data_IF_424952098337
#
_entry.id   IF_424952098337
#
_cell.length_a   1.000
_cell.length_b   1.000
_cell.length_c   1.000
_cell.angle_alpha   90.00
_cell.angle_beta   90.00
_cell.angle_gamma   90.00
#
_symmetry.space_group_name_H-M   'P 1'
#
loop_
_entity.id
_entity.type
_entity.pdbx_description
1 polymer ?
#
# COMPACT_ATOMS: atom_id res chain seq x y z
N UNK A 1 14.41 49.55 -6.00
CA UNK A 1 13.40 49.60 -5.31
C UNK A 1 12.37 49.34 -5.80
N UNK A 2 11.88 50.10 -6.64
CA UNK A 2 10.64 49.82 -7.49
C UNK A 2 10.32 48.25 -8.84
N UNK A 3 11.50 47.92 -9.08
CA UNK A 3 11.09 46.57 -9.69
C UNK A 3 11.06 45.67 -8.52
N UNK A 4 11.55 45.39 -7.66
CA UNK A 4 12.02 44.60 -6.67
C UNK A 4 10.18 44.11 -5.95
N UNK A 5 9.82 44.89 -5.48
CA UNK A 5 8.18 45.70 -5.21
C UNK A 5 7.21 44.97 -5.81
N UNK A 6 7.27 45.17 -7.36
CA UNK A 6 6.34 44.71 -8.51
C UNK A 6 6.59 42.81 -8.77
N UNK A 7 7.81 42.64 -8.75
CA UNK A 7 8.33 41.14 -8.44
C UNK A 7 7.57 40.68 -7.34
N UNK A 8 7.94 41.33 -6.10
CA UNK A 8 7.01 40.31 -5.29
C UNK A 8 5.50 40.39 -5.20
N UNK A 9 4.82 41.62 -5.34
CA UNK A 9 3.64 41.35 -6.16
C UNK A 9 2.27 40.93 -6.63
N UNK A 10 3.49 40.34 -7.76
CA UNK A 10 3.54 39.22 -8.97
C UNK A 10 3.80 38.11 -8.35
N UNK A 11 4.30 37.74 -7.79
CA UNK A 11 4.55 36.24 -6.93
C UNK A 11 3.56 36.19 -5.67
N UNK A 12 3.23 37.16 -4.95
CA UNK A 12 1.69 37.29 -4.15
C UNK A 12 0.73 36.85 -4.80
N UNK A 13 0.60 37.91 -5.97
CA UNK A 13 -1.18 37.64 -6.96
C UNK A 13 -0.52 36.12 -7.57
N UNK A 14 0.57 35.62 -8.01
CA UNK A 14 -0.04 34.00 -8.29
C UNK A 14 0.16 33.14 -7.86
N UNK A 15 0.76 33.05 -6.18
CA UNK A 15 0.45 32.21 -5.11
C UNK A 15 -1.44 32.42 -4.70
N UNK A 16 -1.85 33.56 -4.81
CA UNK A 16 -3.27 33.92 -4.18
C UNK A 16 -3.73 33.35 -5.22
N UNK A 17 -3.85 33.85 -6.77
CA UNK A 17 -4.41 32.59 -7.55
C UNK A 17 -4.46 31.04 -7.49
N UNK A 18 -2.56 30.68 -7.44
CA UNK A 18 -2.46 29.09 -7.20
C UNK A 18 -3.76 28.91 -6.41
N UNK A 19 -3.92 29.28 -4.75
CA UNK A 19 -4.31 29.09 -3.44
C UNK A 19 -5.64 28.53 -3.69
N UNK A 20 -6.17 30.45 -4.50
CA UNK A 20 -7.26 29.98 -4.90
C UNK A 20 -8.24 28.97 -5.75
N UNK A 21 -7.06 28.48 -6.69
CA UNK A 21 -7.25 26.80 -7.57
C UNK A 21 -7.15 26.21 -7.02
N UNK A 22 -6.45 25.64 -5.98
CA UNK A 22 -6.11 24.60 -4.94
C UNK A 22 -7.40 24.34 -4.15
N UNK A 23 -7.91 25.51 -3.63
CA UNK A 23 -8.88 25.64 -2.60
C UNK A 23 -10.59 25.21 -3.31
N UNK A 24 -10.69 25.41 -4.74
CA UNK A 24 -11.58 25.31 -5.44
C UNK A 24 -11.63 23.41 -6.08
N UNK A 25 -10.53 22.56 -5.84
CA UNK A 25 -10.60 21.30 -6.33
C UNK A 25 -10.24 19.78 -5.30
N UNK A 26 -10.96 20.44 -3.67
CA UNK A 26 -11.23 19.01 -3.29
C UNK A 26 -12.14 18.69 -3.65
N UNK A 27 -12.67 17.54 -4.09
CA UNK A 27 -13.82 16.80 -4.68
C UNK A 27 -14.47 16.77 -4.21
N UNK A 28 -15.66 17.25 -4.28
CA UNK A 28 -16.81 17.61 -3.51
C UNK A 28 -17.97 16.68 -4.48
N UNK A 29 -17.82 15.39 -3.77
CA UNK A 29 -19.00 14.17 -4.04
C UNK A 29 -18.64 12.81 -3.64
N UNK A 30 -18.25 12.43 -2.69
CA UNK A 30 -18.23 10.83 -2.74
C UNK A 30 -18.19 10.42 -1.40
N UNK A 31 -18.72 11.32 0.44
CA UNK A 31 -18.15 10.72 1.27
C UNK A 31 -19.31 10.48 2.42
N UNK A 32 -20.54 10.95 1.77
CA UNK A 32 -21.70 11.08 2.66
C UNK A 32 -22.63 9.48 2.49
N UNK A 33 -21.93 8.82 1.66
CA UNK A 33 -22.65 6.98 1.63
C UNK A 33 -21.92 6.37 2.39
N UNK A 34 -20.20 6.42 2.33
CA UNK A 34 -19.73 5.31 2.09
C UNK A 34 -19.31 4.58 3.50
N UNK A 35 -20.14 5.37 5.07
CA UNK A 35 -20.00 4.81 5.69
C UNK A 35 -21.00 3.80 6.21
N UNK A 36 -22.23 4.44 6.32
CA UNK A 36 -23.47 3.51 6.35
C UNK A 36 -23.65 1.59 5.31
N UNK A 37 -22.84 2.39 4.13
CA UNK A 37 -22.86 1.08 2.75
C UNK A 37 -21.80 0.37 3.12
N UNK A 38 -20.55 0.23 3.58
CA UNK A 38 -19.16 -0.38 3.46
C UNK A 38 -19.99 -1.07 5.27
N UNK A 39 -20.61 -0.89 6.10
CA UNK A 39 -20.83 -1.37 7.31
C UNK A 39 -22.01 -2.39 7.02
N UNK A 40 -22.78 -2.26 5.47
CA UNK A 40 -23.58 -3.46 5.11
C UNK A 40 -22.86 -4.39 4.28
N UNK A 41 -21.65 -4.36 4.38
CA UNK A 41 -20.71 -5.11 3.27
C UNK A 41 -20.14 -6.52 4.04
N UNK A 42 -19.84 -5.71 5.05
CA UNK A 42 -19.41 -6.48 5.90
C UNK A 42 -19.40 -7.53 6.10
N UNK A 43 -18.49 -8.59 6.10
CA UNK A 43 -18.47 -10.30 6.16
C UNK A 43 -17.25 -10.82 7.32
N UNK A 44 -17.78 -11.97 7.94
CA UNK A 44 -16.85 -12.19 8.85
C UNK A 44 -16.04 -13.52 7.83
N UNK A 45 -14.55 -13.15 7.87
CA UNK A 45 -13.63 -13.88 7.50
C UNK A 45 -13.00 -15.10 8.37
N UNK A 46 -12.90 -14.71 9.48
CA UNK A 46 -12.37 -15.64 10.77
C UNK A 46 -13.44 -15.30 11.76
N UNK A 47 -13.56 -16.40 13.00
CA UNK A 47 -14.20 -15.85 13.87
C UNK A 47 -14.47 -14.69 15.02
N UNK A 48 -13.18 -14.33 14.66
CA UNK A 48 -13.57 -12.92 16.25
C UNK A 48 -12.14 -11.68 15.87
N UNK A 49 -12.21 -10.40 16.52
CA UNK A 49 -11.44 -9.72 16.40
C UNK A 49 -9.96 -10.37 17.00
N UNK A 50 -8.88 -10.21 16.53
CA UNK A 50 -7.69 -10.72 16.43
C UNK A 50 -7.70 -12.65 16.86
N UNK A 51 -8.83 -12.87 15.34
CA UNK A 51 -8.14 -14.36 15.24
C UNK A 51 -7.08 -15.25 14.36
N UNK A 52 -6.60 -13.61 13.76
CA UNK A 52 -5.29 -14.06 13.60
C UNK A 52 -4.02 -12.76 13.96
N UNK A 53 -3.05 -13.05 14.69
CA UNK A 53 -2.39 -12.49 15.76
C UNK A 53 -1.06 -11.45 14.77
N UNK A 54 -1.65 -10.22 14.44
CA UNK A 54 0.02 -9.46 14.12
C UNK A 54 0.81 -9.60 14.64
N UNK A 55 2.15 -9.29 14.31
CA UNK A 55 3.37 -9.81 15.12
C UNK A 55 3.66 -8.32 15.29
N UNK A 56 4.16 -7.96 16.60
CA UNK A 56 4.16 -6.66 17.25
C UNK A 56 5.80 -6.70 17.99
N UNK A 57 6.59 -5.66 17.44
CA UNK A 57 7.68 -5.29 17.83
C UNK A 57 9.07 -6.62 17.32
N UNK A 58 8.74 -6.98 15.72
CA UNK A 58 9.70 -8.31 14.73
C UNK A 58 10.96 -7.81 15.30
N UNK A 59 11.47 -9.34 15.37
CA UNK A 59 13.18 -9.42 15.30
C UNK A 59 13.66 -10.03 13.50
N UNK A 60 14.62 -9.31 13.19
CA UNK A 60 15.36 -8.99 12.17
C UNK A 60 16.36 -10.08 11.82
N UNK A 61 17.01 -10.71 11.10
CA UNK A 61 18.11 -11.59 10.69
C UNK A 61 18.73 -10.93 9.64
N UNK A 62 19.96 -11.24 9.21
CA UNK A 62 20.86 -10.74 8.01
C UNK A 62 20.53 -11.44 7.05
N UNK A 63 20.44 -11.23 5.72
CA UNK A 63 21.02 -11.71 4.62
C UNK A 63 21.11 -13.49 4.74
N UNK A 64 22.45 -13.28 5.52
CA UNK A 64 23.01 -14.69 5.37
C UNK A 64 22.11 -15.61 5.90
N UNK A 65 21.60 -15.17 7.10
CA UNK A 65 20.63 -16.06 7.66
C UNK A 65 19.56 -16.51 6.86
N UNK A 66 19.09 -15.59 6.52
CA UNK A 66 17.55 -15.79 5.66
C UNK A 66 17.92 -16.37 4.52
N UNK A 67 18.66 -16.58 3.91
CA UNK A 67 19.24 -17.28 2.77
C UNK A 67 19.34 -18.99 3.14
N UNK A 68 19.48 -19.18 4.55
CA UNK A 68 19.37 -20.67 4.88
C UNK A 68 17.80 -21.13 4.86
N UNK A 69 16.70 -20.00 4.26
CA UNK A 69 15.51 -21.08 4.65
C UNK A 69 14.31 -19.88 3.95
N UNK A 70 14.84 -19.04 3.10
CA UNK A 70 14.34 -18.10 1.97
C UNK A 70 15.21 -18.67 0.42
N UNK A 71 13.96 -19.23 -0.37
CA UNK A 71 14.56 -19.24 -2.00
C UNK A 71 14.56 -18.27 -2.76
N UNK A 72 15.18 -18.21 -4.07
CA UNK A 72 15.21 -16.83 -4.72
C UNK A 72 13.92 -16.92 -4.89
N UNK A 73 12.87 -17.87 -5.48
CA UNK A 73 11.71 -17.42 -5.84
C UNK A 73 10.39 -17.41 -5.05
N UNK A 74 10.68 -17.02 -3.59
CA UNK A 74 9.88 -16.84 -2.30
C UNK A 74 9.59 -15.38 -2.51
N UNK A 75 8.04 -15.20 -2.13
CA UNK A 75 7.82 -13.82 -2.26
C UNK A 75 8.11 -13.03 -0.84
N UNK A 76 8.79 -11.92 -1.53
CA UNK A 76 9.14 -11.17 -0.62
C UNK A 76 7.90 -9.33 -0.48
N UNK A 77 8.09 -8.75 0.59
CA UNK A 77 7.67 -7.19 0.64
C UNK A 77 8.69 -6.50 1.09
N UNK A 78 9.14 -5.73 0.19
CA UNK A 78 10.58 -5.21 0.01
C UNK A 78 10.27 -3.69 0.57
N UNK A 79 10.55 -3.30 1.71
CA UNK A 79 10.47 -1.71 1.99
C UNK A 79 12.02 -1.14 2.09
N UNK A 80 12.25 0.24 1.16
CA UNK A 80 13.56 0.69 0.69
C UNK A 80 12.83 2.47 0.69
N UNK A 81 12.64 3.14 1.71
CA UNK A 81 12.22 4.39 2.47
C UNK A 81 13.55 5.02 3.03
N UNK A 82 14.01 6.26 2.41
CA UNK A 82 14.59 7.33 3.10
C UNK A 82 14.24 7.40 4.59
N UNK A 83 15.32 7.91 5.84
CA UNK A 83 14.89 7.93 6.98
C UNK A 83 14.21 9.07 7.08
N UNK A 84 14.15 10.18 6.29
CA UNK A 84 13.14 10.96 6.55
C UNK A 84 11.83 10.74 6.52
N UNK A 85 11.91 9.84 5.33
CA UNK A 85 10.05 9.53 5.05
C UNK A 85 9.22 8.81 6.45
N UNK A 86 10.03 8.39 7.53
CA UNK A 86 9.34 8.12 9.03
C UNK A 86 8.88 9.34 9.96
N UNK A 87 9.85 10.92 9.30
CA UNK A 87 9.92 12.31 10.28
C UNK A 87 8.85 12.67 9.58
N UNK A 88 8.86 12.65 8.60
CA UNK A 88 7.46 13.81 7.97
C UNK A 88 6.26 13.81 7.82
N UNK A 89 6.29 14.68 8.99
CA UNK A 89 4.49 15.41 9.39
C UNK A 89 4.19 15.46 7.86
N UNK A 90 3.00 16.20 7.58
CA UNK A 90 2.36 16.90 7.19
C UNK A 90 2.78 18.24 7.17
N UNK A 91 3.21 18.60 6.24
CA UNK A 91 3.73 20.90 6.48
C UNK A 91 4.51 21.00 4.89
N UNK A 92 4.17 22.05 4.58
CA UNK A 92 4.57 22.61 3.80
C UNK A 92 6.27 22.49 3.10
N UNK A 93 6.28 22.51 2.23
CA UNK A 93 7.72 22.80 1.55
C UNK A 93 8.51 23.58 1.72
N UNK A 94 8.27 24.79 2.69
CA UNK A 94 9.26 25.37 3.19
C UNK A 94 9.74 25.91 4.94
N UNK A 95 8.99 24.67 5.15
CA UNK A 95 9.53 24.30 6.88
C UNK A 95 10.98 23.09 6.42
N UNK A 96 11.21 22.82 5.38
CA UNK A 96 12.41 21.74 5.09
C UNK A 96 13.30 22.06 5.22
N UNK A 97 13.81 23.76 5.34
CA UNK A 97 14.93 24.14 5.29
C UNK A 97 15.45 24.19 6.44
N UNK A 98 14.96 24.48 7.90
CA UNK A 98 15.07 24.99 9.05
C UNK A 98 15.24 23.66 9.96
N UNK A 99 14.51 22.57 9.93
CA UNK A 99 14.59 21.27 10.48
C UNK A 99 15.80 20.16 9.80
N UNK A 100 16.99 21.11 9.88
CA UNK A 100 18.25 19.96 9.87
C UNK A 100 18.00 18.57 10.66
N UNK A 101 17.60 17.93 10.27
CA UNK A 101 17.46 16.64 11.04
C UNK A 101 18.64 15.93 11.54
N UNK A 102 18.78 16.80 13.08
CA UNK A 102 19.55 15.87 14.12
C UNK A 102 21.16 15.97 13.74
N UNK A 103 21.56 16.45 12.40
CA UNK A 103 23.21 15.71 12.00
C UNK A 103 23.44 14.62 11.60
N UNK A 104 22.20 13.63 11.16
CA UNK A 104 22.62 12.65 10.89
C UNK A 104 22.35 12.49 9.09
N UNK A 105 23.35 11.38 8.91
CA UNK A 105 23.31 11.70 7.50
C UNK A 105 22.22 10.98 6.82
N UNK A 106 21.43 11.05 6.07
CA UNK A 106 20.47 10.16 5.20
C UNK A 106 21.04 8.95 5.12
N UNK A 107 19.71 7.84 5.46
CA UNK A 107 19.88 6.35 4.90
C UNK A 107 18.81 5.86 4.80
N UNK A 108 19.14 4.59 3.83
CA UNK A 108 17.75 3.82 3.65
C UNK A 108 17.31 2.70 4.59
N UNK A 109 16.27 2.74 5.03
CA UNK A 109 15.80 1.33 6.02
C UNK A 109 15.05 0.54 4.72
N UNK A 110 15.89 -0.63 4.35
CA UNK A 110 15.91 -1.72 4.00
C UNK A 110 15.62 -2.72 4.39
N UNK A 111 14.39 -2.91 4.73
CA UNK A 111 13.90 -4.24 5.19
C UNK A 111 13.05 -5.14 4.32
N UNK A 112 13.20 -6.51 4.46
CA UNK A 112 12.19 -7.39 3.40
C UNK A 112 11.40 -7.79 4.56
N UNK A 113 9.96 -8.05 4.16
CA UNK A 113 8.90 -9.26 4.75
C UNK A 113 8.32 -10.39 4.02
N UNK A 114 9.11 -11.66 4.41
CA UNK A 114 8.79 -12.83 3.59
C UNK A 114 6.90 -12.99 3.37
N UNK A 115 6.18 -13.22 2.55
CA UNK A 115 5.09 -13.09 1.84
C UNK A 115 4.41 -14.57 2.61
N UNK A 116 5.23 -15.60 2.64
CA UNK A 116 4.93 -16.63 3.77
C UNK A 116 4.71 -16.78 5.20
N UNK A 117 5.15 -15.56 5.98
CA UNK A 117 5.15 -14.82 7.22
C UNK A 117 4.21 -13.90 7.55
N UNK A 118 3.69 -13.27 6.49
CA UNK A 118 2.80 -12.32 6.38
C UNK A 118 1.41 -13.15 6.14
N UNK A 119 1.66 -14.13 5.27
CA UNK A 119 0.11 -14.85 5.21
C UNK A 119 -0.51 -15.11 6.50
N UNK A 120 0.58 -15.80 7.95
CA UNK A 120 0.23 -16.46 9.08
C UNK A 120 -0.22 -15.27 9.77
N UNK A 121 -0.17 -14.19 9.73
CA UNK A 121 -0.27 -12.95 10.39
C UNK A 121 -0.81 -11.71 10.16
N UNK A 122 -0.52 -11.33 8.76
CA UNK A 122 -1.45 -10.27 8.05
C UNK A 122 -1.08 -8.79 8.27
N UNK A 123 -0.51 -8.91 9.29
CA UNK A 123 -0.30 -7.64 10.21
C UNK A 123 1.59 -8.00 10.87
N UNK A 124 2.43 -6.81 10.56
CA UNK A 124 3.42 -6.97 10.96
C UNK A 124 3.56 -5.31 11.74
N UNK A 125 3.66 -4.69 12.72
CA UNK A 125 3.58 -3.57 13.59
C UNK A 125 5.29 -3.70 13.98
N UNK A 126 6.03 -2.79 13.00
CA UNK A 126 7.66 -2.72 13.50
C UNK A 126 7.93 -1.39 13.86
N UNK A 127 8.86 -1.02 14.22
CA UNK A 127 9.60 0.18 14.27
C UNK A 127 10.94 0.42 14.07
N UNK A 128 10.98 1.84 13.41
CA UNK A 128 12.46 1.83 13.48
C UNK A 128 13.39 3.24 14.45
N UNK A 129 13.97 3.48 15.02
CA UNK A 129 14.30 4.56 15.75
C UNK A 129 13.23 5.07 16.23
N UNK A 130 12.39 4.70 17.05
CA UNK A 130 11.45 5.55 17.21
C UNK A 130 9.91 5.44 16.58
N UNK A 131 9.79 5.38 15.15
CA UNK A 131 8.90 5.53 13.78
C UNK A 131 8.76 4.50 13.79
N UNK A 132 6.60 4.10 14.25
CA UNK A 132 6.37 2.95 14.05
C UNK A 132 5.96 2.85 12.75
N UNK A 133 5.48 2.04 12.08
CA UNK A 133 4.87 1.76 10.77
C UNK A 133 4.35 -0.18 10.89
N UNK A 134 3.57 -0.23 9.76
CA UNK A 134 3.03 -1.21 9.57
C UNK A 134 2.72 -1.69 8.58
N UNK A 135 3.22 -3.50 8.43
CA UNK A 135 3.35 -4.18 6.87
C UNK A 135 2.29 -4.70 7.07
N UNK A 136 1.50 -5.11 5.84
CA UNK A 136 -0.02 -5.34 5.80
C UNK A 136 0.05 -6.61 4.75
N UNK A 137 -0.43 -7.55 5.18
CA UNK A 137 -0.57 -8.67 3.51
C UNK A 137 -2.02 -8.79 4.08
N UNK A 138 -2.94 -9.47 2.87
CA UNK A 138 -3.86 -9.73 2.69
C UNK A 138 -4.23 -10.97 1.96
N UNK A 139 -4.08 -12.43 2.47
CA UNK A 139 -4.19 -13.29 1.69
C UNK A 139 -5.26 -13.75 0.80
N UNK A 140 -6.33 -13.12 1.24
CA UNK A 140 -7.61 -13.81 0.34
C UNK A 140 -7.85 -12.57 -1.07
N UNK A 141 -6.86 -11.15 -0.85
CA UNK A 141 -6.99 -10.25 -1.71
C UNK A 141 -5.67 -10.18 -2.31
N UNK A 142 -4.30 -10.73 -2.09
CA UNK A 142 -3.45 -10.54 -2.41
C UNK A 142 -2.36 -9.27 -2.29
N UNK A 143 -2.77 -8.38 -1.47
CA UNK A 143 -2.77 -6.74 -1.94
C UNK A 143 -1.67 -6.83 -0.55
N UNK A 144 -0.37 -6.39 -0.58
CA UNK A 144 0.36 -6.19 0.25
C UNK A 144 0.44 -4.39 0.77
N UNK A 145 0.60 -3.73 1.86
CA UNK A 145 0.80 -2.36 1.91
C UNK A 145 2.01 -1.69 3.30
N UNK A 146 2.09 -0.87 3.05
CA UNK A 146 3.01 -0.34 4.51
C UNK A 146 2.40 0.94 4.87
N UNK A 147 2.44 0.96 5.92
CA UNK A 147 1.90 2.10 6.65
C UNK A 147 2.35 2.93 7.59
N UNK A 148 2.22 4.07 7.40
CA UNK A 148 3.03 4.95 8.66
C UNK A 148 2.17 4.79 10.12
N UNK A 149 2.59 4.32 11.05
CA UNK A 149 1.70 4.11 12.63
C UNK A 149 1.38 5.42 13.26
N UNK A 150 0.75 6.05 12.56
CA UNK A 150 -0.07 7.17 12.95
C UNK A 150 -1.94 7.34 12.90
N UNK A 151 -2.33 7.65 14.37
CA UNK A 151 -3.53 7.77 14.03
C UNK A 151 -4.33 8.76 14.63
N UNK A 152 -4.29 9.65 14.44
CA UNK A 152 -4.75 11.39 15.06
C UNK A 152 -3.75 11.81 15.88
N UNK A 153 -2.85 11.73 14.89
CA UNK A 153 -1.68 12.31 15.28
C UNK A 153 -0.78 11.56 16.52
N UNK A 154 -1.46 10.18 17.00
CA UNK A 154 -0.78 9.54 17.85
C UNK A 154 -0.02 8.35 17.52
N UNK A 155 0.77 7.82 17.59
CA UNK A 155 1.74 6.51 17.43
C UNK A 155 0.60 5.33 17.50
N UNK A 156 0.44 5.01 16.53
CA UNK A 156 -0.79 3.66 16.12
C UNK A 156 -0.22 2.49 15.80
N UNK A 157 -0.15 0.84 16.19
CA UNK A 157 -0.40 -0.58 15.54
C UNK A 157 -1.98 -0.39 15.17
N UNK A 158 -1.42 -1.35 14.32
CA UNK A 158 -3.10 -1.97 13.88
C UNK A 158 -2.68 -3.78 14.30
N UNK A 159 -4.02 -4.22 14.08
CA UNK A 159 -4.94 -5.49 14.26
C UNK A 159 -5.70 -6.02 13.48
N UNK A 160 -5.77 -7.31 13.49
CA UNK A 160 -6.95 -7.79 12.48
C UNK A 160 -8.48 -7.80 13.32
N UNK A 161 -9.57 -7.02 12.35
CA UNK A 161 -10.88 -7.34 13.16
C UNK A 161 -11.49 -8.70 12.89
N UNK A 162 -11.40 -9.00 11.69
CA UNK A 162 -11.56 -10.28 11.37
C UNK A 162 -12.83 -10.45 10.61
N UNK A 163 -12.85 -9.27 10.09
CA UNK A 163 -13.80 -8.43 9.37
C UNK A 163 -13.38 -8.68 8.13
N UNK A 164 -14.08 -8.71 6.50
CA UNK A 164 -13.48 -8.32 5.48
C UNK A 164 -14.09 -7.21 5.19
N UNK A 165 -14.54 -6.49 4.10
CA UNK A 165 -15.15 -5.55 2.85
C UNK A 165 -14.40 -5.94 1.79
N UNK A 166 -15.21 -6.17 0.79
CA UNK A 166 -15.09 -6.62 -0.73
C UNK A 166 -13.89 -6.88 -0.72
N UNK A 167 -13.83 -8.19 -0.18
CA UNK A 167 -12.25 -9.82 -0.42
C UNK A 167 -10.94 -8.93 0.48
N UNK A 168 -11.11 -7.71 1.02
CA UNK A 168 -9.89 -6.97 1.52
C UNK A 168 -9.92 -7.32 3.19
N UNK A 169 -8.85 -7.46 3.75
CA UNK A 169 -9.09 -7.30 5.06
C UNK A 169 -9.42 -6.04 5.93
N UNK A 170 -10.20 -5.79 7.03
CA UNK A 170 -10.75 -5.26 7.92
C UNK A 170 -9.35 -4.81 9.05
N UNK A 171 -8.50 -3.77 9.18
CA UNK A 171 -7.89 -2.99 10.20
C UNK A 171 -8.78 -3.04 11.79
N UNK A 172 -8.10 -2.75 12.54
CA UNK A 172 -8.17 -1.72 13.90
C UNK A 172 -7.14 -1.61 14.14
N UNK A 173 -7.50 0.19 14.99
CA UNK A 173 -6.21 1.09 14.86
C UNK A 173 -6.16 0.44 16.86
N UNK A 174 -4.69 0.63 17.16
CA UNK A 174 -4.96 0.93 19.32
C UNK A 174 -4.88 2.05 19.64
N UNK A 175 -5.42 3.36 18.84
CA UNK A 175 -5.70 4.56 19.06
C UNK A 175 -7.38 4.68 19.90
N UNK A 176 -7.64 4.51 19.02
CA UNK A 176 -9.14 5.04 19.49
C UNK A 176 -10.23 3.44 18.63
N UNK A 177 -9.86 2.67 18.10
CA UNK A 177 -10.47 1.05 17.23
C UNK A 177 -11.31 2.07 16.42
N UNK A 178 -10.74 2.65 15.80
CA UNK A 178 -11.13 3.19 14.17
C UNK A 178 -10.96 1.59 13.24
N UNK A 179 -11.76 1.32 12.81
CA UNK A 179 -11.69 0.26 11.70
C UNK A 179 -11.27 0.91 10.01
N UNK A 180 -10.23 0.07 9.59
CA UNK A 180 -9.37 0.35 8.51
C UNK A 180 -9.58 -0.54 7.41
N UNK A 181 -9.91 0.01 5.87
CA UNK A 181 -9.49 -0.93 4.56
C UNK A 181 -8.65 -1.05 4.58
N UNK A 182 -7.63 -2.29 4.42
CA UNK A 182 -6.16 -2.71 4.49
C UNK A 182 -5.59 -1.89 2.81
N UNK A 183 -6.62 -2.23 1.80
CA UNK A 183 -6.10 -1.87 0.42
C UNK A 183 -5.95 -0.87 0.05
N UNK A 184 -7.09 0.78 0.50
CA UNK A 184 -7.19 1.28 0.47
C UNK A 184 -6.07 2.51 1.47
N UNK A 185 -6.36 1.95 2.95
CA UNK A 185 -5.99 2.80 4.17
C UNK A 185 -7.02 3.53 4.47
N UNK A 186 -8.16 3.96 3.76
CA UNK A 186 -9.48 4.33 4.28
C UNK A 186 -10.18 4.00 5.38
N UNK A 187 -11.09 5.04 6.33
CA UNK A 187 -11.17 4.79 7.85
C UNK A 187 -13.12 4.35 6.79
N UNK A 188 -13.60 3.05 7.64
CA UNK A 188 -14.61 2.47 7.65
C UNK A 188 -15.94 2.48 8.70
N UNK A 189 -15.09 2.67 9.68
CA UNK A 189 -15.50 2.67 11.10
C UNK A 189 -15.04 3.36 11.92
N UNK A 190 -15.70 4.14 12.88
CA UNK A 190 -15.09 4.94 14.21
C UNK A 190 -14.76 6.44 14.11
N UNK A 191 -14.11 7.08 14.98
CA UNK A 191 -13.89 8.44 14.95
C UNK A 191 -13.13 8.78 13.37
N UNK A 192 -12.14 7.93 13.04
CA UNK A 192 -11.24 8.40 12.17
C UNK A 192 -12.25 8.47 10.57
N UNK A 193 -13.39 8.36 10.46
CA UNK A 193 -14.28 8.56 9.28
C UNK A 193 -15.04 9.79 9.53
N UNK A 194 -15.35 9.99 10.76
CA UNK A 194 -16.19 11.88 11.26
C UNK A 194 -14.95 12.79 10.76
N UNK A 195 -13.46 12.04 11.27
CA UNK A 195 -12.15 13.21 10.83
C UNK A 195 -11.98 13.31 9.22
N UNK A 196 -12.23 11.82 8.50
CA UNK A 196 -11.98 12.12 7.29
C UNK A 196 -10.65 11.75 7.19
N UNK A 197 -10.20 11.08 7.83
CA UNK A 197 -8.53 10.87 7.77
C UNK A 197 -8.47 9.23 7.25
N UNK A 198 -7.54 9.68 6.63
CA UNK A 198 -6.64 8.38 5.61
C UNK A 198 -5.39 7.91 6.42
N UNK A 199 -5.02 6.76 6.31
CA UNK A 199 -3.71 6.10 6.51
C UNK A 199 -3.19 6.46 5.69
N UNK A 200 -1.52 7.44 6.01
CA UNK A 200 -0.40 7.40 5.28
C UNK A 200 0.35 6.09 4.62
N UNK A 201 0.40 6.15 3.33
CA UNK A 201 1.03 5.14 2.72
C UNK A 201 2.62 4.94 2.56
N UNK A 202 3.49 4.15 2.67
CA UNK A 202 4.63 4.15 2.32
C UNK A 202 4.84 3.07 1.29
N UNK A 203 5.83 2.95 -0.07
CA UNK A 203 6.09 2.39 -0.73
C UNK A 203 6.72 1.08 -0.61
N UNK A 204 5.65 0.35 -0.83
CA UNK A 204 6.08 -1.30 -0.67
C UNK A 204 6.32 -2.10 -1.96
N UNK A 205 7.48 -2.84 -2.18
CA UNK A 205 7.87 -3.52 -3.63
C UNK A 205 7.36 -5.34 -3.16
N UNK A 206 6.33 -5.61 -3.98
CA UNK A 206 6.43 -6.74 -4.21
C UNK A 206 7.48 -7.56 -5.39
N UNK A 207 7.76 -8.54 -4.73
CA UNK A 207 9.13 -9.15 -5.60
C UNK A 207 9.51 -10.76 -5.09
N UNK A 208 10.66 -10.71 -6.19
CA UNK A 208 11.16 -12.38 -5.26
C UNK A 208 11.99 -12.23 -4.43
N UNK A 209 12.84 -12.53 -3.49
CA UNK A 209 13.71 -12.72 -2.53
C UNK A 209 15.27 -12.77 -3.41
N UNK A 210 14.98 -13.25 -4.41
CA UNK A 210 16.24 -13.14 -5.41
C UNK A 210 16.68 -11.99 -6.25
N UNK A 211 15.69 -11.44 -6.57
CA UNK A 211 15.85 -9.76 -6.95
C UNK A 211 15.67 -8.92 -6.00
N UNK A 212 15.16 -8.88 -5.04
CA UNK A 212 15.45 -8.02 -3.75
C UNK A 212 16.68 -8.26 -3.56
N UNK A 213 17.54 -8.87 -2.76
CA UNK A 213 18.43 -9.30 -2.29
C UNK A 213 20.11 -9.14 -3.50
N UNK A 214 19.12 -8.87 -4.75
CA UNK A 214 20.62 -8.47 -5.44
C UNK A 214 20.41 -7.02 -5.68
N UNK A 215 18.91 -6.19 -5.29
CA UNK A 215 19.40 -4.98 -5.41
C UNK A 215 19.50 -3.88 -3.92
N UNK A 216 19.28 -5.04 -3.03
CA UNK A 216 19.23 -4.22 -1.71
C UNK A 216 20.37 -5.47 -0.42
N UNK A 217 21.46 -5.49 -0.72
CA UNK A 217 22.58 -6.40 -0.27
C UNK A 217 22.63 -6.19 0.91
N UNK A 218 22.60 -5.00 1.50
CA UNK A 218 22.43 -4.66 3.29
C UNK A 218 21.23 -4.83 3.75
N UNK A 219 19.89 -5.20 2.93
CA UNK A 219 18.74 -5.28 3.65
C UNK A 219 18.66 -6.56 4.71
N UNK A 220 18.17 -6.01 6.31
CA UNK A 220 17.60 -6.79 6.75
C UNK A 220 16.29 -7.65 6.57
N UNK A 221 15.87 -8.92 7.32
CA UNK A 221 14.80 -9.73 6.64
C UNK A 221 14.03 -10.08 8.41
N UNK A 222 12.72 -9.69 8.01
CA UNK A 222 11.76 -10.60 9.32
C UNK A 222 12.02 -12.13 9.36
N UNK A 223 12.49 -12.25 10.57
CA UNK A 223 12.80 -13.60 11.45
C UNK A 223 11.85 -14.34 11.32
N UNK A 224 11.85 -15.64 11.29
CA UNK A 224 10.97 -16.73 11.72
C UNK A 224 10.66 -16.38 13.15
N UNK A 225 11.81 -16.02 14.13
CA UNK A 225 11.05 -16.14 15.51
C UNK A 225 10.72 -14.94 16.10
N UNK A 226 9.40 -14.97 15.44
CA UNK A 226 7.94 -14.11 15.86
C UNK A 226 7.43 -14.31 17.08
N UNK A 227 7.94 -15.15 18.01
CA UNK A 227 7.14 -15.83 19.40
C UNK A 227 6.20 -16.47 19.23
N UNK A 228 5.58 -16.92 17.58
CA UNK A 228 4.36 -17.82 17.51
C UNK A 228 5.02 -19.05 16.87
N UNK A 229 4.37 -20.23 17.41
CA UNK A 229 4.55 -21.25 16.75
C UNK A 229 4.19 -21.80 15.48
N UNK A 230 4.41 -21.45 14.83
CA UNK A 230 3.77 -21.73 13.15
C UNK A 230 5.12 -22.01 12.45
N UNK A 231 4.73 -22.73 11.67
CA UNK A 231 5.13 -23.52 10.59
C UNK A 231 5.57 -22.45 9.03
N UNK A 232 6.47 -21.51 9.06
CA UNK A 232 6.08 -20.54 7.99
C UNK A 232 6.87 -21.72 6.12
N UNK A 233 7.49 -22.77 6.72
CA UNK A 233 7.56 -23.40 5.41
C UNK A 233 6.64 -24.44 4.76
N UNK A 234 5.08 -24.05 5.61
CA UNK A 234 4.08 -24.14 4.54
C UNK A 234 3.52 -22.85 4.08
N UNK A 235 2.61 -23.30 2.80
CA UNK A 235 2.42 -22.38 2.22
C UNK A 235 0.58 -22.57 2.02
N UNK A 236 0.25 -21.24 2.74
CA UNK A 236 -1.04 -21.27 3.26
C UNK A 236 -2.20 -20.75 1.87
N UNK A 237 -1.77 -20.86 0.58
CA UNK A 237 -2.44 -20.02 -0.17
C UNK A 237 -3.79 -20.60 -0.53
N UNK A 238 -3.18 -22.09 -0.74
CA UNK A 238 -4.61 -23.00 -1.47
C UNK A 238 -5.54 -23.55 -0.22
N UNK A 239 -5.35 -23.44 1.03
CA UNK A 239 -6.11 -24.11 1.70
C UNK A 239 -6.79 -22.98 3.03
N UNK A 240 -6.52 -22.20 2.67
CA UNK A 240 -6.27 -21.15 3.31
C UNK A 240 -7.43 -19.94 3.31
N UNK A 241 -7.33 -19.49 2.07
CA UNK A 241 -8.24 -18.69 0.74
C UNK A 241 -9.43 -19.60 1.08
N UNK A 242 -9.41 -20.93 0.74
CA UNK A 242 -11.08 -21.91 1.13
C UNK A 242 -11.07 -21.55 2.42
N UNK A 243 -10.44 -21.64 3.64
CA UNK A 243 -10.65 -22.22 5.08
C UNK A 243 -11.41 -20.96 5.25
N UNK A 244 -11.07 -19.69 5.43
CA UNK A 244 -11.61 -18.49 5.76
C UNK A 244 -12.88 -18.28 5.05
N UNK A 245 -13.29 -18.95 4.38
CA UNK A 245 -14.93 -18.89 3.93
C UNK A 245 -14.91 -16.96 3.15
N UNK A 246 -14.03 -16.68 2.77
CA UNK A 246 -14.18 -15.52 2.49
C UNK A 246 -13.73 -15.40 0.72
N UNK A 247 -13.55 -16.69 0.23
CA UNK A 247 -13.68 -16.76 -1.30
C UNK A 247 -14.40 -17.90 -1.42
N UNK A 248 -15.98 -17.60 -2.61
CA UNK A 248 -16.60 -18.51 -2.73
C UNK A 248 -16.45 -18.87 -4.39
N UNK A 249 -15.86 -19.48 -5.21
CA UNK A 249 -15.63 -19.55 -6.58
C UNK A 249 -16.90 -19.34 -7.29
N UNK A 250 -17.68 -20.10 -6.59
CA UNK A 250 -19.87 -19.61 -7.30
C UNK A 250 -20.17 -17.83 -7.64
N UNK A 251 -19.24 -16.52 -6.24
CA UNK A 251 -19.33 -15.82 -6.64
C UNK A 251 -18.48 -15.04 -7.77
N UNK A 252 -17.17 -15.66 -8.34
CA UNK A 252 -16.01 -14.78 -8.89
C UNK A 252 -17.42 -14.92 -10.26
N UNK A 253 -18.04 -14.03 -10.50
CA UNK A 253 -18.31 -13.53 -11.66
C UNK A 253 -17.70 -13.51 -13.32
N UNK A 254 -16.10 -12.46 -13.02
CA UNK A 254 -15.71 -12.42 -14.14
C UNK A 254 -14.61 -13.30 -14.13
N UNK A 255 -14.54 -14.24 -15.31
CA UNK A 255 -13.90 -14.86 -15.66
C UNK A 255 -12.72 -14.61 -16.97
N UNK A 256 -12.50 -13.11 -17.39
CA UNK A 256 -12.02 -12.41 -18.15
C UNK A 256 -10.01 -12.97 -18.14
N UNK A 257 -9.57 -13.13 -16.58
CA UNK A 257 -7.86 -14.12 -15.98
C UNK A 257 -8.50 -14.80 -15.06
N UNK A 258 -7.68 -15.78 -14.95
CA UNK A 258 -7.80 -16.50 -13.22
C UNK A 258 -8.03 -15.64 -12.40
N UNK A 259 -8.90 -16.32 -11.28
CA UNK A 259 -8.79 -15.26 -9.98
C UNK A 259 -8.12 -15.25 -9.06
N UNK A 260 -6.80 -15.71 -9.15
CA UNK A 260 -5.48 -15.80 -8.48
C UNK A 260 -4.47 -15.16 -9.28
N UNK A 261 -4.84 -14.61 -9.98
CA UNK A 261 -4.23 -13.96 -11.43
C UNK A 261 -3.81 -12.82 -10.75
N UNK A 262 -2.92 -12.06 -10.73
CA UNK A 262 -1.91 -10.93 -10.16
C UNK A 262 -2.37 -10.04 -11.54
N UNK A 263 -2.83 -9.00 -10.85
CA UNK A 263 -3.02 -7.35 -11.86
C UNK A 263 -2.41 -5.85 -11.16
N UNK A 264 -2.29 -5.09 -11.67
CA UNK A 264 -1.79 -3.84 -11.52
C UNK A 264 -2.93 -2.96 -11.90
N UNK A 265 -3.82 -2.72 -10.74
CA UNK A 265 -5.14 -2.12 -11.47
C UNK A 265 -5.16 -0.51 -11.36
N UNK A 266 -5.47 0.38 -12.04
CA UNK A 266 -5.20 1.89 -11.50
C UNK A 266 -6.73 2.23 -12.12
N UNK A 267 -7.30 3.58 -11.45
CA UNK A 267 -8.39 4.26 -11.98
C UNK A 267 -7.44 5.94 -12.35
N UNK A 268 -8.03 6.11 -13.24
CA UNK A 268 -8.17 7.38 -14.54
C UNK A 268 -9.37 8.09 -14.28
N UNK A 269 -9.53 8.80 -13.62
CA UNK A 269 -10.60 9.80 -14.07
C UNK A 269 -12.31 8.90 -13.61
N UNK A 270 -12.38 8.31 -12.81
CA UNK A 270 -13.53 6.87 -12.58
C UNK A 270 -13.41 5.78 -13.90
N UNK A 271 -12.08 5.73 -14.50
CA UNK A 271 -11.95 4.51 -15.42
C UNK A 271 -11.17 3.65 -14.77
N UNK A 272 -11.68 2.41 -15.00
CA UNK A 272 -10.52 1.38 -14.06
C UNK A 272 -10.67 0.46 -15.42
N UNK A 273 -8.77 0.22 -14.91
CA UNK A 273 -7.66 -0.58 -15.85
C UNK A 273 -6.84 -1.84 -15.37
N UNK A 274 -7.05 -2.41 -15.27
CA UNK A 274 -5.84 -3.74 -15.12
C UNK A 274 -5.19 -4.39 -15.95
N UNK A 275 -3.78 -4.80 -15.42
CA UNK A 275 -2.15 -4.82 -16.68
C UNK A 275 -2.16 -6.18 -15.60
N UNK A 276 -2.69 -7.16 -16.06
CA UNK A 276 -1.69 -8.53 -15.91
C UNK A 276 -0.23 -8.64 -15.37
N UNK A 277 0.24 -9.20 -14.21
CA UNK A 277 1.51 -9.18 -13.81
C UNK A 277 2.39 -9.87 -14.98
N UNK A 278 2.30 -10.88 -15.42
CA UNK A 278 2.83 -11.36 -17.03
C UNK A 278 3.06 -10.42 -18.00
N UNK A 279 2.23 -9.32 -18.07
CA UNK A 279 2.09 -8.32 -19.49
C UNK A 279 3.32 -7.13 -18.73
N UNK A 280 2.98 -6.89 -17.52
CA UNK A 280 3.96 -6.14 -16.64
C UNK A 280 5.95 -6.38 -16.35
N UNK A 281 5.69 -7.90 -16.46
CA UNK A 281 6.82 -8.56 -16.14
C UNK A 281 7.66 -8.75 -17.94
N UNK A 282 6.92 -8.90 -18.97
CA UNK A 282 7.28 -8.92 -20.61
C UNK A 282 7.97 -7.37 -20.61
N UNK A 283 7.78 -6.28 -19.64
CA UNK A 283 8.40 -5.47 -20.04
C UNK A 283 9.62 -5.14 -20.28
N UNK A 284 10.28 -4.35 -21.01
CA UNK A 284 11.47 -3.44 -20.99
C UNK A 284 11.93 -2.77 -19.88
N UNK A 285 12.23 -2.83 -19.02
CA UNK A 285 13.67 -1.79 -18.64
C UNK A 285 13.91 -0.63 -19.03
N UNK A 286 13.21 0.69 -18.60
CA UNK A 286 13.75 1.80 -18.87
C UNK A 286 13.11 2.30 -20.24
N UNK A 287 12.71 1.23 -20.53
CA UNK A 287 11.14 1.41 -22.07
C UNK A 287 10.05 1.76 -21.79
N UNK A 288 9.85 3.37 -22.25
CA UNK A 288 8.47 4.05 -22.15
C UNK A 288 7.31 3.19 -22.88
N UNK A 289 5.94 2.53 -22.36
CA UNK A 289 5.07 1.93 -23.38
C UNK A 289 3.90 3.52 -23.20
N UNK A 290 2.78 2.72 -23.84
CA UNK A 290 1.74 3.96 -24.14
C UNK A 290 0.17 3.38 -24.71
N UNK A 291 -0.52 3.43 -23.56
CA UNK A 291 -1.78 2.99 -23.68
C UNK A 291 -3.10 3.83 -22.85
N UNK A 292 -4.04 3.19 -23.67
CA UNK A 292 -5.18 4.29 -23.37
C UNK A 292 -6.23 4.04 -22.25
N UNK A 293 -6.86 4.54 -21.51
CA UNK A 293 -7.27 4.21 -20.35
C UNK A 293 -8.97 5.41 -20.31
N UNK A 294 -9.85 4.73 -20.96
CA UNK A 294 -10.55 6.01 -21.48
C UNK A 294 -10.35 6.52 -22.57
N UNK A 295 -10.27 8.07 -22.55
CA UNK A 295 -10.26 9.00 -23.73
C UNK A 295 -8.63 9.40 -23.33
N UNK A 296 -7.71 8.03 -22.25
CA UNK A 296 -6.62 9.52 -21.61
C UNK A 296 -5.51 8.83 -22.17
N UNK A 297 -4.22 8.87 -22.90
CA UNK A 297 -2.93 8.52 -22.62
C UNK A 297 -2.37 7.99 -20.88
N UNK A 298 -1.98 7.01 -20.49
CA UNK A 298 -0.93 6.70 -19.63
C UNK A 298 0.18 6.01 -20.08
N UNK A 299 1.40 6.46 -19.40
CA UNK A 299 2.91 5.83 -19.71
C UNK A 299 2.88 5.30 -18.20
N UNK A 300 3.74 3.71 -19.14
CA UNK A 300 3.90 2.93 -18.24
C UNK A 300 5.49 2.92 -18.35
N UNK A 301 5.94 2.61 -17.20
CA UNK A 301 7.31 3.16 -16.88
C UNK A 301 7.97 1.40 -15.69
N UNK A 302 8.70 0.57 -16.29
CA UNK A 302 9.33 -0.14 -15.75
C UNK A 302 10.91 0.20 -15.28
N UNK A 303 10.89 0.43 -14.00
CA UNK A 303 12.49 1.22 -13.70
C UNK A 303 13.05 0.07 -13.67
N UNK A 304 14.62 0.96 -13.36
CA UNK A 304 15.28 -0.24 -13.20
C UNK A 304 15.54 -1.57 -12.15
N UNK A 305 14.32 -0.83 -11.10
CA UNK A 305 14.26 -1.75 -9.92
C UNK A 305 13.11 -2.63 -9.95
N UNK A 306 12.33 -2.89 -11.19
CA UNK A 306 11.18 -3.72 -11.53
C UNK A 306 10.19 -3.06 -10.99
N UNK A 307 10.12 -2.35 -10.33
CA UNK A 307 8.56 -1.25 -9.65
C UNK A 307 8.16 -0.91 -11.32
N UNK A 308 6.70 -0.87 -11.38
CA UNK A 308 6.35 -0.14 -12.57
C UNK A 308 5.58 1.24 -12.07
N UNK A 309 6.10 2.23 -12.92
CA UNK A 309 5.31 3.63 -12.70
C UNK A 309 4.37 3.69 -13.39
N UNK A 310 2.92 4.75 -13.58
CA UNK A 310 1.97 4.87 -13.92
C UNK A 310 1.77 5.93 -13.73
N UNK A 311 1.73 6.88 -15.40
CA UNK A 311 1.42 8.24 -14.94
C UNK A 311 0.42 8.66 -16.52
N UNK A 312 -0.32 9.50 -15.56
CA UNK A 312 -0.92 10.39 -17.08
C UNK A 312 -0.09 11.09 -18.39
N UNK A 313 -0.17 10.84 -19.44
CA UNK A 313 1.15 11.17 -20.06
C UNK A 313 0.88 13.22 -20.23
N UNK A 314 0.18 13.56 -20.58
CA UNK A 314 0.17 14.92 -20.65
C UNK A 314 0.11 15.66 -19.52
N UNK A 315 0.08 15.38 -18.20
CA UNK A 315 0.21 16.09 -16.68
C UNK A 315 1.42 15.69 -16.74
N UNK A 316 1.83 14.29 -16.65
CA UNK A 316 2.94 13.97 -15.82
C UNK A 316 2.67 13.44 -15.03
N UNK A 317 1.39 13.38 -14.34
CA UNK A 317 0.75 13.08 -13.13
C UNK A 317 1.01 11.71 -12.70
N UNK A 318 1.70 11.01 -11.78
CA UNK A 318 1.65 9.65 -11.86
C UNK A 318 0.68 9.41 -10.89
N UNK A 319 0.09 8.01 -11.35
CA UNK A 319 -0.96 7.49 -11.05
C UNK A 319 -0.77 6.06 -10.03
N UNK A 320 -1.73 6.24 -8.59
CA UNK A 320 -1.58 5.36 -7.68
C UNK A 320 -2.39 3.91 -8.34
N UNK A 321 -1.91 2.76 -8.35
CA UNK A 321 -2.37 1.53 -8.97
C UNK A 321 -2.39 0.31 -7.43
N UNK A 322 -3.34 -0.37 -7.65
CA UNK A 322 -3.40 -1.70 -6.70
C UNK A 322 -2.82 -2.95 -6.68
N UNK A 323 -1.68 -3.24 -6.49
CA UNK A 323 -1.31 -4.51 -6.69
C UNK A 323 -1.92 -5.98 -6.16
N UNK A 324 -3.06 -6.70 -6.50
CA UNK A 324 -3.31 -7.39 -6.07
C UNK A 324 -4.21 -8.75 -7.08
N UNK A 325 -4.90 -9.76 -6.52
CA UNK A 325 -5.87 -10.72 -7.11
C UNK A 325 -6.62 -10.31 -7.77
N UNK A 326 -6.91 -10.76 -8.94
CA UNK A 326 -7.61 -10.47 -10.00
C UNK A 326 -9.29 -10.15 -9.43
N UNK A 327 -9.86 -11.87 -8.76
CA UNK A 327 -11.05 -11.34 -8.16
C UNK A 327 -11.25 -10.40 -7.36
N UNK A 328 -10.66 -10.08 -6.60
CA UNK A 328 -10.85 -8.54 -5.30
C UNK A 328 -10.68 -7.31 -6.23
N UNK A 329 -9.90 -7.48 -6.91
CA UNK A 329 -10.11 -5.85 -7.93
C UNK A 329 -11.38 -5.84 -8.77
N UNK A 330 -11.70 -6.69 -9.70
CA UNK A 330 -12.65 -7.00 -10.97
C UNK A 330 -14.26 -7.10 -9.96
N UNK A 331 -14.01 -7.53 -8.19
CA UNK A 331 -15.51 -7.72 -7.74
C UNK A 331 -15.41 -6.30 -7.14
N UNK A 332 -14.58 -5.53 -7.03
CA UNK A 332 -15.02 -3.95 -6.66
C UNK A 332 -15.57 -3.38 -8.13
N UNK A 333 -14.15 -3.55 -9.17
CA UNK A 333 -13.98 -2.91 -10.38
C UNK A 333 -14.62 -3.42 -11.19
N UNK A 334 -16.13 -3.58 -11.36
CA UNK A 334 -16.55 -4.74 -12.54
C UNK A 334 -16.43 -4.57 -13.90
N UNK A 335 -16.71 -2.63 -14.27
CA UNK A 335 -16.38 -2.52 -14.99
C UNK A 335 -15.10 -2.09 -16.14
N UNK A 336 -14.04 -2.92 -14.81
CA UNK A 336 -12.70 -2.79 -15.52
C UNK A 336 -12.54 -3.02 -17.09
N UNK A 337 -11.47 -2.20 -17.98
CA UNK A 337 -10.56 -2.28 -18.64
C UNK A 337 -9.88 -3.38 -18.61
N UNK A 338 -9.06 -4.61 -19.13
CA UNK A 338 -8.35 -5.25 -18.86
C UNK A 338 -7.67 -4.94 -20.21
N UNK A 339 -5.97 -5.60 -20.07
CA UNK A 339 -5.13 -4.77 -21.45
C UNK A 339 -5.23 -6.08 -21.87
#
# INVERSE_FOLDING_TARGET
MKRYFILVLLLILVCVVAALLFEGKRSSRLNDGLSRAALRNLTQGCGHKDCILAINNPSFESLENANSWLKDSDVVFGLSIPSSALYEEAGSFEQKSEQRLMGKPEFFIEKAYPKKILAWHQIVNDNFEGSLFSVTYCPVCGVANAFIGKVSDKNATFGVTGLILNSDLVMYDSVESSYWQQASGEPVFGPAVDRQENLSLLPIITTTWGQWKSKHPQTIVLSKETGFDNDYSVVLEDNFVSGLGSYSPDEVTDIRLDPFDIVYGIELRGVYKAYPSTYIESLDYGKEYVDEVGAKEVLLLKNADGQIVFSEKSSGEELEYLYGYWYAWSGIHSETEVF
#
